data_IF_408925001914
#
_entry.id   IF_408925001914
#
_cell.length_a   1.000
_cell.length_b   1.000
_cell.length_c   1.000
_cell.angle_alpha   90.00
_cell.angle_beta   90.00
_cell.angle_gamma   90.00
#
_symmetry.space_group_name_H-M   'P 1'
#
loop_
_entity.id
_entity.type
_entity.pdbx_description
1 polymer ?
#
# COMPACT_ATOMS: atom_id res chain seq x y z
N UNK A 1 -5.47 4.89 -27.41
CA UNK A 1 -4.88 5.37 -25.98
C UNK A 1 -3.68 5.46 -25.54
N UNK A 2 -2.50 4.86 -25.64
CA UNK A 2 -1.02 5.06 -25.88
C UNK A 2 -0.84 6.71 -26.61
N UNK A 3 -1.42 6.60 -27.72
CA UNK A 3 -0.79 7.61 -28.47
C UNK A 3 -1.59 9.28 -28.17
N UNK A 4 -2.91 9.67 -27.74
CA UNK A 4 -4.09 10.27 -27.28
C UNK A 4 -3.36 10.67 -26.02
N UNK A 5 -2.94 9.61 -24.72
CA UNK A 5 -1.80 10.18 -23.59
C UNK A 5 -0.33 10.66 -23.55
N UNK A 6 0.20 10.28 -25.41
CA UNK A 6 1.46 10.88 -25.19
C UNK A 6 0.91 12.42 -26.13
N UNK A 7 -0.32 12.39 -26.68
CA UNK A 7 -0.30 13.93 -27.36
C UNK A 7 -0.68 14.60 -26.33
N UNK A 8 -1.20 14.50 -24.99
CA UNK A 8 -1.66 15.56 -23.86
C UNK A 8 -0.42 15.87 -23.38
N UNK A 9 0.03 14.26 -22.42
CA UNK A 9 1.37 14.39 -22.07
C UNK A 9 2.60 16.05 -22.66
N UNK A 10 2.46 15.55 -23.92
CA UNK A 10 3.76 16.68 -25.01
C UNK A 10 3.39 18.51 -24.68
N UNK A 11 1.45 18.23 -24.74
CA UNK A 11 0.91 19.50 -24.91
C UNK A 11 0.77 20.07 -23.64
N UNK A 12 0.94 19.47 -22.32
CA UNK A 12 0.96 19.91 -20.95
C UNK A 12 2.36 19.47 -19.84
N UNK A 13 3.25 20.42 -20.17
CA UNK A 13 4.25 21.09 -19.56
C UNK A 13 4.58 22.13 -19.74
N UNK A 14 3.79 23.59 -19.06
CA UNK A 14 4.27 24.40 -19.03
C UNK A 14 5.83 24.95 -18.61
N UNK A 15 7.03 25.46 -19.49
CA UNK A 15 8.28 26.33 -19.18
C UNK A 15 8.68 26.10 -17.65
N UNK A 16 9.11 24.89 -16.91
CA UNK A 16 9.53 25.85 -15.57
C UNK A 16 10.60 24.64 -15.21
N UNK A 17 10.76 23.39 -15.90
CA UNK A 17 11.81 22.90 -15.55
C UNK A 17 12.44 22.27 -16.13
N UNK A 18 13.86 22.54 -16.27
CA UNK A 18 14.94 21.47 -17.32
C UNK A 18 14.64 20.93 -18.36
N UNK A 19 14.82 20.70 -19.24
CA UNK A 19 14.36 19.61 -20.55
C UNK A 19 15.35 19.05 -20.23
N UNK A 20 16.44 18.54 -19.84
CA UNK A 20 17.38 17.81 -19.86
C UNK A 20 17.35 16.71 -18.98
N UNK A 21 16.16 16.19 -17.93
CA UNK A 21 15.57 15.26 -17.37
C UNK A 21 14.53 14.12 -18.23
N UNK A 22 14.62 14.50 -18.95
CA UNK A 22 13.37 13.54 -19.74
C UNK A 22 13.88 12.70 -20.59
N UNK A 23 14.92 12.05 -20.70
CA UNK A 23 15.47 11.16 -21.46
C UNK A 23 15.05 9.24 -20.80
N UNK A 24 14.48 8.90 -19.78
CA UNK A 24 14.08 8.08 -19.35
C UNK A 24 12.57 7.80 -19.33
N UNK A 25 12.18 7.80 -19.98
CA UNK A 25 10.40 7.46 -19.88
C UNK A 25 10.12 6.00 -20.43
N UNK A 26 10.78 5.17 -19.66
CA UNK A 26 10.60 3.64 -19.81
C UNK A 26 9.61 2.77 -19.18
N UNK A 27 9.28 2.60 -19.55
CA UNK A 27 7.78 2.03 -18.81
C UNK A 27 7.30 2.27 -17.99
N UNK A 28 5.66 2.74 -17.53
CA UNK A 28 4.81 3.08 -16.80
C UNK A 28 5.07 2.04 -15.66
N UNK A 29 5.86 1.70 -14.76
CA UNK A 29 5.58 1.03 -13.73
C UNK A 29 4.66 1.35 -12.65
N UNK A 30 4.35 0.25 -11.20
CA UNK A 30 3.58 0.85 -10.39
C UNK A 30 4.47 1.78 -9.48
N UNK A 31 5.68 1.68 -9.20
CA UNK A 31 6.51 3.22 -8.69
C UNK A 31 6.39 4.33 -9.16
N UNK A 32 6.05 4.57 -10.56
CA UNK A 32 6.27 5.79 -11.47
C UNK A 32 4.97 6.51 -10.80
N UNK A 33 3.41 5.97 -10.98
CA UNK A 33 2.59 6.46 -10.55
C UNK A 33 2.68 7.15 -9.33
N UNK A 34 2.82 6.60 -8.33
CA UNK A 34 2.55 6.92 -6.83
C UNK A 34 3.88 8.14 -6.63
N UNK A 35 4.46 8.28 -7.55
CA UNK A 35 5.50 9.65 -7.68
C UNK A 35 5.00 10.27 -8.38
N UNK A 36 4.21 10.46 -9.32
CA UNK A 36 3.36 11.81 -10.46
C UNK A 36 2.11 11.65 -9.43
N UNK A 37 1.68 11.13 -8.84
CA UNK A 37 0.13 11.65 -8.07
C UNK A 37 0.50 12.72 -6.49
N UNK A 38 1.90 12.33 -5.96
CA UNK A 38 2.56 12.47 -5.31
C UNK A 38 2.92 14.48 -5.91
N UNK A 39 3.17 14.63 -6.74
CA UNK A 39 3.92 15.53 -7.36
C UNK A 39 2.96 16.78 -8.06
N UNK A 40 1.55 16.19 -8.34
CA UNK A 40 0.33 16.77 -8.78
C UNK A 40 -0.43 17.25 -7.98
N UNK A 41 -0.10 16.55 -6.48
CA UNK A 41 -1.50 16.89 -5.64
C UNK A 41 -2.59 16.75 -5.82
N UNK A 42 -3.57 17.19 -5.27
CA UNK A 42 -5.23 17.54 -5.15
C UNK A 42 -5.61 18.11 -6.29
N UNK A 43 -5.17 19.31 -6.11
CA UNK A 43 -5.73 20.75 -7.38
C UNK A 43 -5.17 20.06 -8.67
N UNK A 44 -3.72 19.55 -9.03
CA UNK A 44 -3.31 18.77 -9.99
C UNK A 44 -4.35 17.76 -10.91
N UNK A 45 -4.39 16.76 -9.61
CA UNK A 45 -5.47 16.03 -10.44
C UNK A 45 -7.25 16.11 -10.51
N UNK A 46 -7.81 17.17 -9.75
CA UNK A 46 -8.88 18.02 -10.18
C UNK A 46 -9.07 18.73 -11.55
N UNK A 47 -8.06 19.22 -12.13
CA UNK A 47 -7.47 19.79 -13.41
C UNK A 47 -7.54 18.84 -14.46
N UNK A 48 -6.74 17.85 -14.16
CA UNK A 48 -7.09 16.91 -15.17
C UNK A 48 -7.79 16.19 -15.07
N UNK A 49 -8.65 15.83 -14.21
CA UNK A 49 -9.90 15.12 -14.76
C UNK A 49 -10.98 16.50 -14.97
N UNK A 50 -10.82 17.58 -15.16
CA UNK A 50 -11.62 18.42 -16.27
C UNK A 50 -11.21 18.17 -17.65
N UNK A 51 -9.90 18.39 -17.57
CA UNK A 51 -9.47 18.40 -19.04
C UNK A 51 -9.89 17.50 -19.79
N UNK A 52 -9.79 16.10 -18.71
CA UNK A 52 -9.98 14.52 -19.46
C UNK A 52 -11.44 14.45 -20.47
N UNK A 53 -12.50 15.26 -19.14
CA UNK A 53 -13.96 15.21 -19.09
C UNK A 53 -14.14 15.86 -20.72
N UNK A 54 -13.48 17.56 -20.61
CA UNK A 54 -13.44 18.52 -22.23
C UNK A 54 -13.28 17.55 -23.39
N UNK A 55 -12.20 16.65 -23.61
CA UNK A 55 -11.52 16.24 -24.22
C UNK A 55 -12.52 14.85 -24.65
N UNK A 56 -13.30 14.12 -23.07
CA UNK A 56 -13.80 13.17 -23.59
C UNK A 56 -15.32 13.77 -24.73
N UNK A 57 -15.85 15.09 -24.11
CA UNK A 57 -16.78 15.39 -25.22
C UNK A 57 -16.63 15.76 -26.77
N UNK A 58 -15.13 16.63 -26.50
CA UNK A 58 -15.15 16.87 -28.11
C UNK A 58 -14.90 15.78 -29.45
N UNK A 59 -13.96 14.60 -28.62
CA UNK A 59 -13.64 13.84 -29.29
C UNK A 59 -14.81 12.51 -29.52
N UNK A 60 -16.05 13.18 -28.67
CA UNK A 60 -17.49 12.01 -28.72
C UNK A 60 -17.38 10.55 -27.93
N UNK A 61 -16.58 10.62 -27.22
CA UNK A 61 -16.31 9.85 -26.53
C UNK A 61 -17.14 9.56 -25.79
N UNK A 62 -17.42 11.04 -24.57
CA UNK A 62 -18.38 10.41 -23.68
C UNK A 62 -20.01 11.56 -24.01
N UNK A 63 -20.83 10.91 -24.04
CA UNK A 63 -22.39 11.15 -24.31
C UNK A 63 -22.48 12.15 -22.97
N UNK A 64 -23.45 13.41 -23.31
CA UNK A 64 -23.69 14.16 -22.39
C UNK A 64 -24.62 13.64 -21.24
N UNK A 65 -25.46 12.89 -21.32
CA UNK A 65 -26.34 12.06 -20.87
C UNK A 65 -25.51 11.13 -19.77
N UNK A 66 -24.20 10.87 -20.02
CA UNK A 66 -23.31 9.67 -19.22
C UNK A 66 -22.60 10.65 -18.20
N UNK A 67 -22.47 11.92 -18.11
CA UNK A 67 -22.05 12.83 -17.09
C UNK A 67 -23.27 12.91 -15.87
N UNK A 68 -24.78 12.23 -16.03
CA UNK A 68 -25.53 13.19 -14.92
C UNK A 68 -24.86 12.17 -13.97
N UNK A 69 -24.54 10.68 -14.06
CA UNK A 69 -24.39 10.21 -12.82
C UNK A 69 -22.97 9.83 -12.96
N UNK A 70 -22.07 9.85 -11.68
CA UNK A 70 -20.64 9.56 -11.29
C UNK A 70 -20.81 8.38 -10.42
N UNK A 71 -20.12 7.42 -10.74
CA UNK A 71 -20.06 6.13 -9.84
C UNK A 71 -18.64 6.24 -9.28
N UNK A 72 -18.58 6.95 -8.08
CA UNK A 72 -17.42 6.94 -7.53
C UNK A 72 -16.95 5.60 -6.24
N UNK A 73 -16.38 4.85 -6.95
CA UNK A 73 -15.62 3.35 -5.84
C UNK A 73 -14.45 4.49 -5.25
N UNK A 74 -15.37 4.76 -3.79
CA UNK A 74 -14.72 5.43 -2.70
C UNK A 74 -14.25 4.61 -2.02
N UNK A 75 -14.38 3.04 -1.69
CA UNK A 75 -14.32 2.18 -0.78
C UNK A 75 -12.70 1.22 -1.52
N UNK A 76 -11.60 2.14 -1.14
CA UNK A 76 -10.62 1.18 -1.51
C UNK A 76 -10.09 0.71 0.08
N UNK A 77 -10.83 -1.12 -0.20
CA UNK A 77 -10.53 -1.55 0.72
C UNK A 77 -8.85 -1.82 1.09
N UNK A 78 -9.10 -1.66 2.20
CA UNK A 78 -7.48 -1.80 3.01
C UNK A 78 -6.71 -2.84 2.48
N UNK A 79 -5.89 -3.14 1.48
CA UNK A 79 -5.43 -4.30 1.12
C UNK A 79 -4.27 -4.96 2.26
N UNK A 80 -4.46 -4.19 3.07
CA UNK A 80 -3.17 -4.88 4.48
C UNK A 80 -3.84 -5.32 5.39
N UNK A 81 -4.96 -6.21 5.32
CA UNK A 81 -5.83 -6.57 6.44
C UNK A 81 -5.51 -8.32 6.28
N UNK A 82 -4.37 -8.75 6.82
CA UNK A 82 -3.87 -10.07 7.25
C UNK A 82 -4.72 -10.93 7.91
N UNK A 83 -5.17 -12.00 7.88
CA UNK A 83 -5.99 -12.35 8.94
C UNK A 83 -5.03 -13.18 10.26
N UNK A 84 -5.23 -12.51 11.44
CA UNK A 84 -5.34 -12.55 12.76
C UNK A 84 -5.09 -14.05 12.96
N UNK A 85 -3.36 -14.74 12.80
CA UNK A 85 -2.65 -15.69 13.39
C UNK A 85 -2.83 -15.46 14.99
N UNK A 86 -2.77 -16.81 15.69
CA UNK A 86 -2.83 -16.90 17.04
C UNK A 86 -1.06 -16.09 17.79
N UNK A 87 -0.06 -17.17 16.58
CA UNK A 87 1.43 -16.42 16.64
C UNK A 87 1.45 -15.43 16.51
N UNK A 88 0.82 -14.64 16.05
CA UNK A 88 1.01 -12.85 15.40
C UNK A 88 0.54 -12.27 16.72
N UNK A 89 -0.78 -12.97 17.23
CA UNK A 89 -1.53 -12.51 18.00
C UNK A 89 -0.44 -12.17 19.36
N UNK A 90 -0.24 -13.25 19.97
CA UNK A 90 0.88 -13.70 21.16
C UNK A 90 2.23 -12.87 21.28
N UNK A 91 2.37 -12.39 19.63
CA UNK A 91 3.89 -12.07 19.71
C UNK A 91 3.45 -10.25 19.61
N UNK A 92 2.90 -10.30 19.06
CA UNK A 92 2.32 -8.82 19.51
C UNK A 92 1.68 -8.28 21.11
N UNK A 93 0.64 -8.86 21.88
CA UNK A 93 0.64 -8.90 22.72
C UNK A 93 1.84 -9.30 24.14
N UNK A 94 2.93 -9.62 23.82
CA UNK A 94 4.07 -9.85 24.37
C UNK A 94 4.98 -8.51 23.95
N UNK A 95 5.05 -7.86 22.83
CA UNK A 95 5.27 -6.80 22.82
C UNK A 95 5.06 -4.95 22.96
N UNK A 96 3.60 -5.35 23.61
CA UNK A 96 2.79 -4.33 24.27
C UNK A 96 3.45 -4.67 25.71
N UNK A 97 3.27 -5.80 26.15
CA UNK A 97 3.75 -5.99 27.51
C UNK A 97 5.01 -5.32 28.01
N UNK A 98 6.02 -5.93 27.53
CA UNK A 98 7.01 -5.25 27.22
C UNK A 98 7.64 -3.53 27.16
N UNK A 99 6.99 -3.06 26.07
CA UNK A 99 6.62 -1.36 26.41
C UNK A 99 5.94 -1.02 27.63
N UNK A 100 5.12 -1.33 27.92
CA UNK A 100 4.45 -0.95 29.20
C UNK A 100 5.27 -1.72 30.44
N UNK A 101 5.94 -2.34 30.60
CA UNK A 101 7.07 -2.79 31.18
C UNK A 101 8.10 -1.28 31.48
N UNK A 102 8.64 -1.11 30.31
CA UNK A 102 9.56 -0.09 29.94
C UNK A 102 9.27 0.80 30.52
N UNK A 103 7.94 1.44 30.47
CA UNK A 103 7.30 2.55 30.17
C UNK A 103 7.00 3.15 31.87
N UNK A 104 6.86 1.68 32.93
CA UNK A 104 6.61 1.57 33.74
C UNK A 104 8.03 1.30 34.48
N UNK A 105 9.33 1.57 34.22
CA UNK A 105 10.51 1.47 34.79
C UNK A 105 10.64 -0.03 35.66
N UNK A 106 9.77 -0.96 35.18
CA UNK A 106 10.04 -2.54 35.71
C UNK A 106 10.75 -3.13 35.17
N UNK A 107 12.13 -3.75 35.45
CA UNK A 107 12.87 -4.31 35.26
C UNK A 107 12.39 -6.26 35.17
N UNK A 108 11.90 -6.19 33.93
CA UNK A 108 11.77 -7.64 33.79
C UNK A 108 12.85 -9.21 33.69
N UNK A 109 12.89 -9.98 34.60
CA UNK A 109 13.69 -10.57 34.84
C UNK A 109 14.16 -11.39 33.63
N UNK A 110 13.13 -11.70 32.89
CA UNK A 110 13.16 -12.17 31.28
C UNK A 110 12.92 -11.73 30.12
N UNK A 111 13.64 -11.94 29.02
CA UNK A 111 12.68 -11.30 28.36
C UNK A 111 12.76 -11.96 26.95
N UNK A 112 11.95 -12.11 26.33
CA UNK A 112 11.58 -13.02 24.92
C UNK A 112 11.77 -12.40 23.52
N UNK A 113 12.48 -11.52 23.64
CA UNK A 113 12.65 -10.23 22.83
C UNK A 113 13.20 -11.32 21.39
N UNK A 114 14.21 -11.91 21.57
CA UNK A 114 15.15 -12.44 20.49
C UNK A 114 14.41 -13.88 20.19
N UNK A 115 13.62 -14.67 20.96
CA UNK A 115 13.02 -16.06 21.03
C UNK A 115 11.65 -15.76 20.13
N UNK A 116 10.62 -15.28 20.45
CA UNK A 116 9.29 -14.65 19.93
C UNK A 116 9.57 -14.85 18.58
N UNK A 117 10.20 -13.83 17.65
CA UNK A 117 9.90 -13.37 16.48
C UNK A 117 10.23 -14.20 15.50
N UNK A 118 11.38 -15.09 16.05
CA UNK A 118 11.69 -16.33 15.25
C UNK A 118 10.61 -17.44 15.70
N UNK A 119 10.34 -17.66 16.25
CA UNK A 119 9.57 -18.74 16.88
C UNK A 119 7.67 -18.53 16.07
N UNK A 120 7.46 -17.53 15.71
CA UNK A 120 6.10 -16.87 14.93
C UNK A 120 6.16 -16.81 13.29
N UNK A 121 7.71 -16.82 12.91
CA UNK A 121 8.22 -16.75 11.87
C UNK A 121 8.06 -18.78 11.67
N UNK A 122 8.34 -19.40 12.37
CA UNK A 122 8.71 -20.86 12.20
C UNK A 122 7.19 -21.24 12.47
N UNK A 123 6.53 -20.76 13.01
CA UNK A 123 4.96 -21.02 13.00
C UNK A 123 4.31 -21.14 11.60
N UNK A 124 4.33 -19.89 11.21
CA UNK A 124 3.83 -19.70 9.62
C UNK A 124 4.50 -20.75 8.55
N UNK A 125 5.98 -21.14 8.75
CA UNK A 125 6.61 -22.38 8.03
C UNK A 125 5.97 -23.22 8.24
N UNK A 126 5.95 -23.67 9.63
CA UNK A 126 5.31 -25.26 9.57
C UNK A 126 3.71 -25.27 9.07
N UNK A 127 3.00 -24.29 8.98
CA UNK A 127 1.62 -24.09 8.85
C UNK A 127 1.67 -23.97 7.21
N UNK A 128 2.29 -23.34 6.97
CA UNK A 128 2.45 -23.47 4.93
C UNK A 128 2.91 -24.75 4.34
N UNK A 129 3.79 -25.91 5.22
CA UNK A 129 4.43 -26.86 5.45
C UNK A 129 3.44 -27.93 5.73
N UNK A 130 2.32 -27.94 6.42
CA UNK A 130 1.02 -28.41 6.82
C UNK A 130 1.36 -29.51 7.61
N UNK A 131 2.97 -28.99 8.22
CA UNK A 131 3.55 -29.58 9.89
C UNK A 131 3.15 -29.07 11.33
N UNK A 132 1.51 -29.88 11.55
CA UNK A 132 0.69 -29.20 11.91
C UNK A 132 0.97 -29.80 13.91
N UNK A 133 1.82 -30.87 13.59
CA UNK A 133 2.73 -31.01 14.97
C UNK A 133 3.42 -30.81 15.86
N UNK A 134 4.36 -29.87 14.73
CA UNK A 134 5.71 -29.02 14.66
C UNK A 134 5.26 -27.65 15.19
N UNK A 135 4.13 -27.23 14.65
CA UNK A 135 3.37 -26.00 14.61
C UNK A 135 2.67 -26.18 15.67
N UNK A 136 2.23 -26.98 16.50
CA UNK A 136 1.47 -27.19 17.39
C UNK A 136 2.59 -26.70 19.07
N UNK A 137 3.45 -27.69 18.95
CA UNK A 137 4.54 -27.51 19.65
C UNK A 137 5.36 -25.98 19.93
N UNK A 138 5.58 -25.65 18.84
CA UNK A 138 6.30 -24.30 18.75
C UNK A 138 4.98 -23.11 18.84
N UNK A 139 3.62 -23.21 18.81
CA UNK A 139 2.37 -22.18 19.82
C UNK A 139 2.62 -22.07 20.78
N UNK A 140 2.72 -23.70 21.55
CA UNK A 140 2.49 -23.86 23.08
C UNK A 140 3.95 -23.17 23.34
N UNK A 141 5.21 -23.33 23.07
CA UNK A 141 6.42 -22.82 23.46
C UNK A 141 6.06 -20.99 23.51
N UNK A 142 5.41 -21.07 22.80
CA UNK A 142 4.91 -19.01 22.55
C UNK A 142 3.80 -18.15 23.90
N UNK A 143 3.08 -19.27 23.77
CA UNK A 143 1.76 -18.91 24.94
C UNK A 143 2.28 -18.99 26.53
N UNK A 144 3.61 -19.56 26.81
CA UNK A 144 3.62 -20.07 27.89
C UNK A 144 3.57 -21.33 28.21
#
# INVERSE_FOLDING_TARGET
WALIMAALCAAFIPKAVNFLSLRRIRLFSLNSLTRWRKRIGEEGAEWLLTKTIEVGRTSGAVDAGSLSRVAVDTTVMEKNIAHPTDSRLYDKARQQLVALADEANITLRQNYNRLAPRLAMQICRYAHARQFKRMRKALKKLKG
#
